data_IF_514596579140
#
_entry.id   IF_514596579140
#
_cell.length_a   1.000
_cell.length_b   1.000
_cell.length_c   1.000
_cell.angle_alpha   90.00
_cell.angle_beta   90.00
_cell.angle_gamma   90.00
#
_symmetry.space_group_name_H-M   'P 1'
#
loop_
_entity.id
_entity.type
_entity.pdbx_description
1 polymer ?
#
# COMPACT_ATOMS: atom_id res chain seq x y z
N UNK A 1 -3.62 -1.11 11.39
CA UNK A 1 -4.25 0.09 10.17
C UNK A 1 -5.26 -0.40 9.64
N UNK A 2 -5.50 -1.50 9.27
CA UNK A 2 -6.35 -2.26 8.31
C UNK A 2 -8.13 -2.06 8.89
N UNK A 3 -7.94 -2.70 10.54
CA UNK A 3 -9.13 -2.28 11.05
C UNK A 3 -10.00 -0.48 11.07
N UNK A 4 -8.87 0.11 11.56
CA UNK A 4 -9.65 1.40 11.55
C UNK A 4 -10.00 2.08 9.89
N UNK A 5 -8.98 2.15 9.35
CA UNK A 5 -9.55 2.89 7.75
C UNK A 5 -10.36 2.15 7.44
N UNK A 6 -11.26 0.43 7.38
CA UNK A 6 -12.31 0.01 7.30
C UNK A 6 -13.40 0.52 7.96
N UNK A 7 -12.81 0.61 9.49
CA UNK A 7 -14.66 1.56 9.84
C UNK A 7 -15.11 2.81 9.77
N UNK A 8 -13.85 3.19 9.08
CA UNK A 8 -14.03 4.62 8.87
C UNK A 8 -14.45 4.64 7.76
N UNK A 9 -14.12 4.19 6.65
CA UNK A 9 -15.05 3.64 5.34
C UNK A 9 -16.10 3.07 5.05
N UNK A 10 -16.65 2.25 5.65
CA UNK A 10 -18.18 1.41 5.76
C UNK A 10 -18.65 2.45 6.46
N UNK A 11 -18.29 3.33 7.59
CA UNK A 11 -19.17 4.35 8.03
C UNK A 11 -19.70 5.64 6.82
N UNK A 12 -19.37 5.96 6.62
CA UNK A 12 -19.54 6.64 4.88
C UNK A 12 -19.81 6.62 3.70
N UNK A 13 -19.56 4.59 3.53
CA UNK A 13 -19.95 4.22 2.37
C UNK A 13 -20.74 2.82 2.36
N UNK A 14 -21.79 2.54 1.58
CA UNK A 14 -22.43 1.15 1.44
C UNK A 14 -20.62 0.29 1.60
N UNK A 15 -21.35 -0.87 2.23
CA UNK A 15 -20.03 -2.22 1.94
C UNK A 15 -19.73 -2.50 0.41
N UNK A 16 -20.75 -2.36 -0.58
CA UNK A 16 -20.65 -2.57 -1.73
C UNK A 16 -19.22 -1.81 -2.71
N UNK A 17 -19.36 -0.69 -1.95
CA UNK A 17 -18.19 0.64 -2.51
C UNK A 17 -16.81 0.40 -1.32
N UNK A 18 -17.26 0.03 -0.70
CA UNK A 18 -16.26 -0.07 0.87
C UNK A 18 -14.61 -0.27 0.29
N UNK A 19 -15.38 -2.02 -0.27
CA UNK A 19 -14.11 -2.85 -0.58
C UNK A 19 -13.71 -2.37 -1.67
N UNK A 20 -14.61 -1.58 -3.23
CA UNK A 20 -13.37 -1.11 -3.84
C UNK A 20 -12.91 0.20 -3.65
N UNK A 21 -12.68 0.61 -1.98
CA UNK A 21 -12.00 2.03 -1.73
C UNK A 21 -11.16 1.33 -1.24
N UNK A 22 -11.43 0.55 -0.58
CA UNK A 22 -10.05 0.06 0.45
C UNK A 22 -9.23 -0.56 -0.27
N UNK A 23 -9.32 -1.27 -1.15
CA UNK A 23 -8.58 -2.33 -2.21
C UNK A 23 -7.27 -1.17 -2.55
N UNK A 24 -7.77 -0.01 -3.26
CA UNK A 24 -6.79 1.22 -3.63
C UNK A 24 -5.94 1.85 -2.55
N UNK A 25 -6.80 2.43 -1.52
CA UNK A 25 -6.19 3.11 -0.56
C UNK A 25 -5.02 2.00 0.25
N UNK A 26 -5.35 0.41 0.40
CA UNK A 26 -4.32 -0.65 1.08
C UNK A 26 -3.02 -0.35 0.03
N UNK A 27 -3.10 -0.63 -1.28
CA UNK A 27 -2.03 -0.57 -2.38
C UNK A 27 -1.25 0.59 -2.54
N UNK A 28 -2.20 1.93 -2.13
CA UNK A 28 -1.00 3.88 -2.14
C UNK A 28 -0.54 3.07 -0.65
N UNK A 29 -1.06 2.89 0.52
CA UNK A 29 0.07 3.01 1.40
C UNK A 29 0.56 2.58 1.58
N UNK A 30 1.16 0.71 1.09
CA UNK A 30 2.30 -0.04 0.95
C UNK A 30 3.07 0.60 -0.28
N UNK A 31 2.29 1.21 -1.39
CA UNK A 31 3.34 1.37 -2.26
C UNK A 31 4.43 2.75 -1.22
N UNK A 32 3.36 3.85 -1.18
CA UNK A 32 4.74 4.71 0.22
C UNK A 32 4.87 4.37 0.85
N UNK A 33 4.99 3.68 1.79
CA UNK A 33 6.09 2.68 2.52
C UNK A 33 6.98 2.35 2.16
N UNK A 34 7.04 1.61 1.24
CA UNK A 34 7.82 1.09 0.12
C UNK A 34 8.81 1.88 0.07
N UNK A 35 8.26 2.87 -0.65
CA UNK A 35 9.38 3.71 -1.46
C UNK A 35 9.97 5.03 -0.40
N UNK A 36 8.78 5.17 0.89
CA UNK A 36 9.79 5.81 1.99
C UNK A 36 10.74 5.25 2.55
N UNK A 37 10.68 3.79 2.94
CA UNK A 37 11.74 2.70 3.04
C UNK A 37 13.00 2.99 1.86
N UNK A 38 12.74 2.87 1.02
CA UNK A 38 13.90 2.69 0.36
C UNK A 38 14.62 3.99 0.47
N UNK A 39 13.40 5.31 -0.39
CA UNK A 39 14.47 6.32 0.17
C UNK A 39 15.17 6.77 1.31
N UNK A 40 14.92 6.31 2.14
CA UNK A 40 15.95 6.39 3.51
C UNK A 40 16.79 5.62 3.37
N UNK A 41 16.61 3.93 2.55
CA UNK A 41 17.79 3.17 2.72
C UNK A 41 18.90 3.95 1.70
N UNK A 42 18.41 4.69 0.44
CA UNK A 42 19.22 5.34 -0.43
C UNK A 42 19.72 6.23 0.06
N UNK A 43 19.32 7.18 1.14
CA UNK A 43 19.93 8.48 1.71
C UNK A 43 20.93 8.05 3.04
N UNK A 44 20.86 6.95 3.52
CA UNK A 44 21.85 6.10 4.19
C UNK A 44 22.96 5.76 3.32
N UNK A 45 22.95 5.18 2.18
CA UNK A 45 23.87 4.70 1.57
C UNK A 45 24.86 5.64 0.42
N UNK A 46 24.54 6.69 0.34
CA UNK A 46 25.21 7.59 -0.07
C UNK A 46 24.96 7.85 -1.83
N UNK A 47 24.24 6.96 -2.41
CA UNK A 47 23.90 6.66 -3.53
C UNK A 47 23.50 7.55 -4.88
N UNK A 48 23.89 7.45 -6.21
CA UNK A 48 23.05 8.12 -7.05
C UNK A 48 21.53 8.33 -6.96
N UNK A 49 21.03 9.22 -6.53
CA UNK A 49 19.43 8.95 -6.11
C UNK A 49 18.56 9.37 -7.16
N UNK A 50 19.31 10.22 -8.56
CA UNK A 50 18.60 9.53 -9.64
C UNK A 50 18.09 8.34 -10.63
N UNK A 51 19.45 7.22 -10.60
CA UNK A 51 19.21 6.61 -10.94
C UNK A 51 18.15 5.51 -10.49
N UNK A 52 19.27 5.28 -8.48
CA UNK A 52 18.79 4.26 -8.23
C UNK A 52 16.94 4.65 -7.68
N UNK A 53 16.22 5.88 -7.81
CA UNK A 53 14.94 6.36 -7.55
C UNK A 53 14.17 5.67 -8.79
N UNK A 54 14.56 5.54 -9.84
CA UNK A 54 13.06 5.26 -11.04
C UNK A 54 13.28 2.90 -10.41
N UNK A 55 14.54 2.75 -10.51
CA UNK A 55 14.11 1.28 -10.09
C UNK A 55 13.64 1.51 -8.85
N UNK A 56 13.77 1.96 -7.61
CA UNK A 56 12.90 1.77 -6.74
C UNK A 56 11.55 2.12 -6.43
N UNK A 57 11.57 2.94 -7.38
CA UNK A 57 9.77 3.41 -7.61
C UNK A 57 9.68 1.77 -8.26
N UNK A 58 9.86 2.04 -9.28
CA UNK A 58 9.63 0.32 -10.18
C UNK A 58 9.14 -0.68 -9.14
N UNK A 59 10.56 -0.87 -8.33
CA UNK A 59 10.55 -2.14 -7.23
C UNK A 59 9.47 -2.26 -6.03
N UNK A 60 9.51 -1.17 -5.31
CA UNK A 60 8.42 -0.38 -4.69
C UNK A 60 7.03 -0.16 -5.24
N UNK A 61 6.45 0.05 -6.18
CA UNK A 61 5.52 -0.20 -6.72
C UNK A 61 4.96 -1.52 -6.93
N UNK A 62 5.92 -2.57 -7.81
CA UNK A 62 5.58 -3.69 -7.58
C UNK A 62 5.37 -4.44 -6.43
N UNK A 63 6.00 -3.84 -5.38
CA UNK A 63 6.11 -4.61 -3.98
C UNK A 63 4.84 -4.27 -3.42
N UNK A 64 4.50 -3.00 -3.60
CA UNK A 64 3.03 -2.24 -2.79
C UNK A 64 2.53 -2.81 -3.49
N UNK A 65 1.38 -3.10 -5.05
CA UNK A 65 1.00 -3.80 -5.92
C UNK A 65 0.92 -4.91 -5.53
N UNK A 66 1.78 -5.60 -4.98
CA UNK A 66 1.52 -7.52 -4.26
C UNK A 66 1.33 -7.12 -2.83
N UNK A 67 2.04 -6.32 -2.29
CA UNK A 67 1.70 -6.92 -0.95
C UNK A 67 0.03 -5.71 -0.40
N UNK A 68 -0.37 -4.34 -1.23
CA UNK A 68 -1.26 -3.79 -0.85
C UNK A 68 -2.26 -5.13 -1.43
N UNK A 69 -2.30 -5.63 -3.27
CA UNK A 69 -3.44 -6.22 -3.35
C UNK A 69 -3.64 -7.77 -2.32
N UNK A 70 -2.62 -8.53 -2.16
CA UNK A 70 -2.62 -9.49 -0.93
C UNK A 70 -3.12 -9.47 0.21
N UNK A 71 -2.38 -8.43 0.74
CA UNK A 71 -2.52 -8.31 2.27
C UNK A 71 -4.75 -7.93 2.20
N UNK A 72 -4.60 -6.91 1.12
CA UNK A 72 -6.20 -6.44 1.08
C UNK A 72 -7.31 -7.56 1.42
N UNK A 73 -6.85 -7.89 0.04
CA UNK A 73 -7.96 -9.41 -0.27
C UNK A 73 -8.31 -10.80 0.81
N UNK A 74 -6.95 -10.76 1.62
CA UNK A 74 -7.10 -11.44 3.07
C UNK A 74 -7.58 -10.94 3.87
N UNK A 75 -7.39 -9.57 4.20
CA UNK A 75 -8.05 -9.19 4.58
C UNK A 75 -9.58 -8.71 5.00
N UNK A 76 -9.63 -9.16 3.91
CA UNK A 76 -11.70 -8.60 3.40
C UNK A 76 -12.26 -9.93 3.39
N UNK A 77 -11.71 -10.97 2.89
CA UNK A 77 -12.01 -12.39 3.29
C UNK A 77 -11.73 -12.91 4.62
N UNK A 78 -11.31 -12.11 5.57
CA UNK A 78 -11.36 -12.34 7.11
C UNK A 78 -12.62 -11.99 7.77
N UNK A 79 -13.22 -10.78 7.13
CA UNK A 79 -14.17 -10.28 7.62
C UNK A 79 -15.70 -10.50 6.49
N UNK A 80 -14.98 -10.90 5.82
CA UNK A 80 -16.77 -12.12 4.66
C UNK A 80 -17.03 -12.91 5.35
N UNK A 81 -16.24 -13.81 5.99
CA UNK A 81 -16.62 -15.12 6.66
C UNK A 81 -16.62 -15.13 8.28
#
# INVERSE_FOLDING_TARGET
MYRGLWNFITKHTDNSHAVSVFLPLMIIGWTIAGVAAGLLVCAFTSTDISSALADLICAGGYAGLILGLFGGCLFLYRIDL
#
